data_IF_511258979467
#
_entry.id   IF_511258979467
#
_cell.length_a   1.000
_cell.length_b   1.000
_cell.length_c   1.000
_cell.angle_alpha   90.00
_cell.angle_beta   90.00
_cell.angle_gamma   90.00
#
_symmetry.space_group_name_H-M   'P 1'
#
loop_
_entity.id
_entity.type
_entity.pdbx_description
1 polymer ?
#
# COMPACT_ATOMS: atom_id res chain seq x y z
N UNK A 1 -9.33 -45.55 -17.84
CA UNK A 1 -8.84 -44.70 -18.67
C UNK A 1 -9.36 -43.18 -18.58
N UNK A 2 -8.24 -42.75 -17.77
CA UNK A 2 -8.25 -40.71 -18.00
C UNK A 2 -8.16 -40.11 -18.97
N UNK A 3 -9.49 -39.63 -19.22
CA UNK A 3 -9.05 -38.56 -20.64
C UNK A 3 -8.58 -37.61 -20.40
N UNK A 4 -7.27 -37.32 -21.20
CA UNK A 4 -7.13 -35.92 -20.39
C UNK A 4 -7.47 -34.58 -20.96
N UNK A 5 -8.14 -34.13 -20.25
CA UNK A 5 -8.44 -33.24 -20.61
C UNK A 5 -7.73 -31.73 -21.34
N UNK A 6 -8.37 -31.57 -22.57
CA UNK A 6 -7.33 -30.21 -23.21
C UNK A 6 -6.87 -29.16 -22.48
N UNK A 7 -5.65 -28.92 -22.62
CA UNK A 7 -5.43 -27.34 -21.67
C UNK A 7 -6.32 -26.43 -22.61
N UNK A 8 -6.46 -25.15 -21.48
CA UNK A 8 -7.19 -23.88 -22.68
C UNK A 8 -6.31 -23.47 -23.64
N UNK A 9 -6.72 -22.89 -24.83
CA UNK A 9 -5.91 -22.34 -25.81
C UNK A 9 -6.18 -21.03 -25.35
N UNK A 10 -4.42 -20.24 -25.73
CA UNK A 10 -4.07 -18.94 -25.30
C UNK A 10 -5.02 -17.98 -25.45
N UNK A 11 -6.22 -17.79 -25.86
CA UNK A 11 -7.29 -16.98 -26.37
C UNK A 11 -8.04 -17.20 -25.57
N UNK A 12 -8.61 -18.28 -24.87
CA UNK A 12 -9.45 -18.85 -23.79
C UNK A 12 -8.73 -18.43 -22.39
N UNK A 13 -7.50 -18.56 -22.53
CA UNK A 13 -7.05 -18.50 -21.50
C UNK A 13 -6.80 -16.82 -20.93
N UNK A 14 -6.58 -16.50 -22.00
CA UNK A 14 -6.64 -14.84 -21.58
C UNK A 14 -7.38 -14.07 -21.48
N UNK A 15 -9.06 -14.58 -22.12
CA UNK A 15 -10.12 -14.32 -21.53
C UNK A 15 -10.33 -14.76 -20.63
N UNK A 16 -10.43 -16.11 -19.51
CA UNK A 16 -10.28 -16.09 -18.13
C UNK A 16 -9.88 -15.57 -17.37
N UNK A 17 -8.46 -14.80 -17.85
CA UNK A 17 -7.55 -14.02 -16.92
C UNK A 17 -7.86 -12.61 -17.21
N UNK A 18 -8.18 -12.01 -17.75
CA UNK A 18 -8.41 -10.60 -17.98
C UNK A 18 -10.01 -10.25 -18.07
N UNK A 19 -11.42 -11.47 -18.82
CA UNK A 19 -12.21 -10.71 -18.74
C UNK A 19 -13.05 -10.58 -17.04
N UNK A 20 -12.60 -10.87 -16.40
CA UNK A 20 -13.39 -10.20 -15.05
C UNK A 20 -13.22 -8.95 -14.57
N UNK A 21 -11.93 -8.33 -15.34
CA UNK A 21 -11.33 -7.11 -15.02
C UNK A 21 -11.82 -6.28 -16.08
N UNK A 22 -12.52 -7.09 -17.19
CA UNK A 22 -13.08 -5.98 -18.29
C UNK A 22 -14.61 -6.06 -17.62
N UNK A 23 -14.89 -6.47 -17.08
CA UNK A 23 -16.55 -6.44 -16.46
C UNK A 23 -16.44 -5.64 -15.50
N UNK A 24 -15.50 -5.02 -14.87
CA UNK A 24 -15.38 -4.38 -13.85
C UNK A 24 -15.14 -2.88 -14.36
N UNK A 25 -14.36 -2.46 -15.15
CA UNK A 25 -14.42 -1.56 -16.33
C UNK A 25 -15.16 -1.18 -16.74
N UNK A 26 -15.76 -2.20 -17.41
CA UNK A 26 -17.31 -1.83 -17.87
C UNK A 26 -18.67 -1.03 -17.40
N UNK A 27 -18.69 -2.06 -15.97
CA UNK A 27 -19.63 -1.62 -15.54
C UNK A 27 -19.28 -0.59 -14.55
N UNK A 28 -18.12 -0.45 -14.17
CA UNK A 28 -17.61 0.98 -13.23
C UNK A 28 -17.83 2.47 -14.66
N UNK A 29 -17.82 2.15 -15.94
CA UNK A 29 -17.94 2.65 -16.56
C UNK A 29 -19.40 3.00 -17.00
N UNK A 30 -20.49 2.29 -16.79
CA UNK A 30 -21.95 2.57 -17.57
C UNK A 30 -22.57 2.91 -16.22
N UNK A 31 -22.45 2.78 -15.01
CA UNK A 31 -23.36 2.80 -13.74
C UNK A 31 -22.71 4.33 -13.61
N UNK A 32 -23.96 4.76 -13.27
CA UNK A 32 -23.73 6.38 -12.79
C UNK A 32 -24.44 6.29 -11.55
N UNK A 33 -23.84 5.97 -10.59
CA UNK A 33 -24.35 5.95 -9.64
C UNK A 33 -23.15 6.28 -8.14
N UNK A 34 -23.43 6.93 -7.13
CA UNK A 34 -22.19 7.16 -6.04
C UNK A 34 -21.63 5.72 -5.14
N UNK A 35 -22.65 4.65 -5.39
CA UNK A 35 -22.24 3.40 -5.31
C UNK A 35 -21.89 2.60 -6.64
N UNK A 36 -21.16 3.24 -7.39
CA UNK A 36 -20.36 2.28 -8.87
C UNK A 36 -19.33 1.39 -8.60
N UNK A 37 -18.34 1.55 -7.78
CA UNK A 37 -17.04 0.86 -7.23
C UNK A 37 -17.83 -0.23 -6.31
N UNK A 38 -18.78 0.03 -5.71
CA UNK A 38 -19.29 -1.17 -4.87
C UNK A 38 -19.79 -2.35 -6.00
N UNK A 39 -20.96 -1.82 -6.28
CA UNK A 39 -21.12 -2.47 -7.72
C UNK A 39 -20.39 -2.99 -8.89
N UNK A 40 -19.56 -2.55 -9.19
CA UNK A 40 -18.36 -3.18 -10.25
C UNK A 40 -17.48 -3.85 -9.53
N UNK A 41 -17.32 -3.49 -8.19
CA UNK A 41 -16.74 -4.65 -7.61
C UNK A 41 -17.39 -5.81 -7.08
N UNK A 42 -18.63 -5.82 -7.13
CA UNK A 42 -19.46 -7.21 -7.25
C UNK A 42 -19.62 -8.18 -8.75
N UNK A 43 -19.57 -7.01 -9.11
CA UNK A 43 -19.91 -7.96 -10.61
C UNK A 43 -18.30 -8.42 -11.21
N UNK A 44 -17.20 -7.87 -10.91
CA UNK A 44 -15.91 -8.37 -10.64
C UNK A 44 -15.82 -9.88 -10.22
N UNK A 45 -15.95 -9.84 -8.62
CA UNK A 45 -16.33 -11.18 -7.88
C UNK A 45 -17.01 -11.90 -8.80
N UNK A 46 -18.45 -11.87 -8.93
CA UNK A 46 -18.74 -12.93 -9.79
C UNK A 46 -18.68 -13.15 -11.08
N UNK A 47 -17.92 -12.15 -12.10
CA UNK A 47 -17.03 -12.56 -13.39
C UNK A 47 -15.83 -13.84 -13.02
N UNK A 48 -15.28 -13.26 -12.08
CA UNK A 48 -13.94 -14.17 -10.95
C UNK A 48 -14.22 -15.26 -10.86
N UNK A 49 -15.45 -15.45 -9.97
CA UNK A 49 -16.28 -16.81 -9.82
C UNK A 49 -16.49 -17.82 -11.19
N UNK A 50 -17.44 -16.86 -11.89
CA UNK A 50 -17.79 -17.98 -13.36
C UNK A 50 -16.61 -17.97 -14.01
N UNK A 51 -15.52 -17.36 -14.00
CA UNK A 51 -14.49 -17.38 -14.99
C UNK A 51 -13.69 -19.17 -14.09
N UNK A 52 -13.49 -18.80 -12.35
CA UNK A 52 -13.04 -20.23 -12.04
C UNK A 52 -14.34 -21.18 -12.29
N UNK A 53 -15.19 -21.51 -12.28
CA UNK A 53 -16.01 -22.29 -12.53
C UNK A 53 -16.06 -22.89 -13.90
N UNK A 54 -16.18 -22.19 -14.68
CA UNK A 54 -15.52 -22.20 -16.04
C UNK A 54 -14.67 -23.03 -16.74
N UNK A 55 -13.24 -22.82 -16.05
CA UNK A 55 -12.38 -23.50 -16.22
C UNK A 55 -12.06 -24.88 -15.59
N UNK A 56 -13.00 -24.70 -13.99
CA UNK A 56 -12.64 -25.88 -13.60
C UNK A 56 -13.82 -27.15 -13.85
N UNK A 57 -15.17 -26.73 -14.62
CA UNK A 57 -15.77 -27.53 -15.56
C UNK A 57 -15.34 -27.91 -16.56
N UNK A 58 -14.44 -27.44 -17.52
CA UNK A 58 -14.25 -27.32 -18.60
C UNK A 58 -13.05 -28.15 -19.14
N UNK A 59 -12.02 -27.74 -18.15
CA UNK A 59 -10.81 -27.99 -18.39
C UNK A 59 -10.19 -29.32 -16.59
N UNK A 60 -10.92 -29.06 -16.03
CA UNK A 60 -10.67 -30.13 -14.64
C UNK A 60 -9.91 -29.71 -13.60
N UNK A 61 -9.46 -28.16 -14.00
CA UNK A 61 -7.86 -27.95 -13.38
C UNK A 61 -8.28 -26.38 -13.37
N UNK A 62 -7.92 -25.46 -12.51
CA UNK A 62 -7.78 -23.99 -12.05
C UNK A 62 -6.27 -23.67 -11.84
N UNK A 63 -6.03 -23.00 -12.95
CA UNK A 63 -4.37 -22.59 -12.78
C UNK A 63 -3.80 -21.96 -11.29
N UNK A 64 -2.70 -21.74 -10.89
CA UNK A 64 -2.37 -21.70 -9.72
C UNK A 64 -2.41 -20.25 -9.61
N UNK A 65 -2.13 -19.28 -10.50
CA UNK A 65 -2.56 -17.80 -10.86
C UNK A 65 -3.82 -17.81 -10.69
N UNK A 66 -4.91 -17.91 -11.33
CA UNK A 66 -6.17 -17.64 -11.32
C UNK A 66 -6.81 -18.31 -9.94
N UNK A 67 -6.00 -19.25 -9.23
CA UNK A 67 -6.69 -19.73 -8.41
C UNK A 67 -6.39 -18.33 -7.23
N UNK A 68 -5.15 -18.07 -7.17
CA UNK A 68 -4.47 -16.59 -6.17
C UNK A 68 -5.22 -15.69 -6.70
N UNK A 69 -5.20 -15.12 -7.63
CA UNK A 69 -5.96 -13.93 -7.89
C UNK A 69 -7.74 -14.37 -7.38
N UNK A 70 -8.16 -15.32 -7.76
CA UNK A 70 -9.75 -15.43 -7.41
C UNK A 70 -9.97 -15.50 -5.86
N UNK A 71 -9.07 -15.32 -5.18
CA UNK A 71 -8.63 -16.00 -3.57
C UNK A 71 -8.51 -14.32 -3.23
N UNK A 72 -7.60 -13.45 -3.96
CA UNK A 72 -7.58 -12.48 -3.36
C UNK A 72 -8.72 -11.44 -3.64
N UNK A 73 -9.45 -11.51 -5.16
CA UNK A 73 -10.43 -10.84 -5.46
C UNK A 73 -11.73 -10.93 -4.35
N UNK A 74 -11.80 -12.37 -4.25
CA UNK A 74 -12.87 -12.59 -3.31
C UNK A 74 -13.01 -11.93 -2.14
N UNK A 75 -11.69 -11.92 -1.54
CA UNK A 75 -11.08 -11.75 0.13
C UNK A 75 -11.34 -9.78 -0.02
N UNK A 76 -10.53 -9.40 -0.80
CA UNK A 76 -10.47 -7.93 -0.68
C UNK A 76 -11.98 -7.34 -1.04
N UNK A 77 -12.33 -7.72 -2.14
CA UNK A 77 -13.55 -7.33 -2.85
C UNK A 77 -14.88 -7.92 -1.80
N UNK A 78 -14.79 -8.79 -1.03
CA UNK A 78 -15.74 -9.29 -0.27
C UNK A 78 -15.33 -7.82 1.26
N UNK A 79 -14.18 -8.01 1.37
CA UNK A 79 -14.23 -7.19 2.65
C UNK A 79 -14.39 -5.65 2.24
N UNK A 80 -14.34 -5.24 1.01
CA UNK A 80 -14.58 -3.86 0.20
C UNK A 80 -16.09 -3.85 0.48
N UNK A 81 -17.26 -4.69 -0.03
CA UNK A 81 -18.27 -5.27 0.37
C UNK A 81 -18.85 -5.30 1.22
N UNK A 82 -18.24 -5.90 2.57
CA UNK A 82 -18.81 -5.88 3.63
C UNK A 82 -18.95 -4.81 4.53
N UNK A 83 -17.32 -4.41 4.54
CA UNK A 83 -17.24 -2.74 4.98
C UNK A 83 -17.93 -1.54 4.36
N UNK A 84 -19.13 -1.70 3.80
CA UNK A 84 -20.05 -0.60 3.15
C UNK A 84 -19.88 0.66 4.01
N UNK A 85 -19.11 1.09 4.96
CA UNK A 85 -19.16 1.91 5.55
C UNK A 85 -18.16 2.70 5.15
N UNK A 86 -18.45 4.25 5.20
CA UNK A 86 -17.18 5.49 5.04
C UNK A 86 -16.63 5.24 6.28
N UNK A 87 -17.22 4.97 7.23
CA UNK A 87 -15.76 4.72 8.57
C UNK A 87 -14.87 3.84 8.53
N UNK A 88 -14.78 2.60 7.10
CA UNK A 88 -13.30 1.98 7.02
C UNK A 88 -12.67 2.51 6.58
N UNK A 89 -13.22 3.74 4.86
CA UNK A 89 -12.22 4.53 4.18
C UNK A 89 -11.48 5.33 5.38
N UNK A 90 -12.26 5.83 5.90
CA UNK A 90 -11.69 7.20 7.29
C UNK A 90 -10.80 6.63 8.06
N UNK A 91 -11.27 5.05 8.50
CA UNK A 91 -9.84 4.54 9.48
C UNK A 91 -8.70 4.18 8.68
N UNK A 92 -8.42 3.96 7.66
CA UNK A 92 -7.69 2.96 7.10
C UNK A 92 -6.18 3.68 7.18
N UNK A 93 -6.29 5.07 6.83
CA UNK A 93 -4.67 5.87 7.07
C UNK A 93 -4.44 5.83 8.74
N UNK A 94 -5.21 5.69 9.64
CA UNK A 94 -4.79 5.49 11.10
C UNK A 94 -4.66 4.34 11.28
N UNK A 95 -4.94 3.23 10.58
CA UNK A 95 -4.59 1.75 10.87
C UNK A 95 -3.29 1.69 10.09
N UNK A 96 -2.78 2.00 8.76
CA UNK A 96 -1.60 2.43 8.45
C UNK A 96 -0.69 3.12 9.35
N UNK A 97 -1.08 4.64 9.58
CA UNK A 97 -0.03 5.17 10.39
C UNK A 97 0.37 4.01 11.78
N UNK A 98 -0.62 3.69 12.45
CA UNK A 98 -0.04 3.30 14.05
C UNK A 98 0.71 1.60 13.84
N UNK A 99 0.27 1.21 12.36
CA UNK A 99 0.76 -0.34 11.61
C UNK A 99 2.55 0.17 11.61
N UNK A 100 2.95 1.46 10.79
CA UNK A 100 4.07 1.69 10.45
C UNK A 100 4.44 2.27 12.01
N UNK A 101 4.04 2.92 12.59
CA UNK A 101 4.80 3.25 14.26
C UNK A 101 4.88 2.37 15.04
N UNK A 102 4.06 1.29 14.98
CA UNK A 102 4.58 -0.47 16.24
C UNK A 102 5.69 -0.53 15.18
N UNK A 103 6.11 -1.07 13.91
CA UNK A 103 6.93 -1.41 13.32
C UNK A 103 8.00 -1.29 13.32
N UNK A 104 8.74 0.01 13.15
CA UNK A 104 9.37 1.15 13.81
C UNK A 104 9.63 1.04 15.35
N UNK A 105 8.95 1.36 16.07
CA UNK A 105 9.11 0.78 17.85
C UNK A 105 9.72 -0.22 17.66
N UNK A 106 8.61 -1.48 17.48
CA UNK A 106 9.14 -2.88 17.80
C UNK A 106 10.94 -2.93 17.32
N UNK A 107 11.69 -2.54 16.01
CA UNK A 107 12.67 -2.51 15.24
C UNK A 107 13.51 -1.95 16.46
N UNK A 108 13.17 -0.69 16.84
CA UNK A 108 14.04 -0.24 18.06
C UNK A 108 14.04 -0.46 19.33
N UNK A 109 13.50 -1.72 20.00
CA UNK A 109 12.99 -1.96 20.93
C UNK A 109 14.26 -3.64 20.26
N UNK A 110 14.09 -3.96 19.69
CA UNK A 110 14.62 -5.52 19.10
C UNK A 110 15.93 -4.98 18.36
N UNK A 111 16.35 -3.85 18.46
CA UNK A 111 17.95 -3.77 17.68
C UNK A 111 18.03 -3.78 16.53
N UNK A 112 16.93 -3.81 15.75
CA UNK A 112 16.23 -4.08 14.31
C UNK A 112 16.28 -2.45 13.86
N UNK A 113 17.21 -1.62 13.55
CA UNK A 113 16.48 -0.37 12.48
C UNK A 113 15.92 -0.69 11.49
N UNK A 114 13.99 -1.08 11.16
CA UNK A 114 13.59 -1.04 9.87
C UNK A 114 13.89 -0.07 8.99
N UNK A 115 13.60 1.40 9.16
CA UNK A 115 14.12 2.08 8.70
C UNK A 115 15.01 2.02 8.07
N UNK A 116 16.65 1.95 8.75
CA UNK A 116 17.63 1.79 8.14
C UNK A 116 17.52 0.88 7.11
N UNK A 117 16.92 -0.48 7.05
CA UNK A 117 16.96 -1.16 5.84
C UNK A 117 16.60 -0.77 4.65
N UNK A 118 15.19 -0.09 5.19
CA UNK A 118 14.76 0.36 3.72
C UNK A 118 15.14 1.94 2.84
N UNK A 119 15.90 2.28 3.97
CA UNK A 119 16.33 3.76 3.21
C UNK A 119 17.96 4.02 3.56
N UNK A 120 18.74 2.99 3.99
CA UNK A 120 20.12 2.60 3.98
C UNK A 120 20.23 3.78 2.65
N UNK A 121 20.13 3.57 1.58
CA UNK A 121 20.60 3.65 0.57
C UNK A 121 20.79 5.23 0.03
N UNK A 122 19.33 5.84 0.72
CA UNK A 122 18.94 7.27 0.65
C UNK A 122 19.84 8.17 1.22
N UNK A 123 20.95 7.33 2.77
CA UNK A 123 20.98 8.46 3.92
C UNK A 123 22.33 7.31 3.90
N UNK A 124 23.29 7.63 3.06
CA UNK A 124 24.89 7.16 3.13
C UNK A 124 25.56 7.88 4.19
N UNK A 125 26.49 7.65 4.88
CA UNK A 125 27.07 8.73 6.14
C UNK A 125 26.40 8.44 7.42
N UNK A 126 25.01 8.06 7.33
CA UNK A 126 24.72 8.33 8.87
C UNK A 126 24.67 6.92 9.72
N UNK A 127 25.14 7.50 10.81
CA UNK A 127 25.71 6.77 12.09
C UNK A 127 24.39 5.73 12.94
N UNK A 128 24.62 4.87 13.42
CA UNK A 128 23.65 4.53 14.05
C UNK A 128 22.84 5.07 15.02
N UNK A 129 23.53 6.21 16.16
CA UNK A 129 23.01 7.07 16.80
C UNK A 129 21.94 7.79 15.75
N UNK A 130 21.66 8.74 14.84
CA UNK A 130 21.25 9.13 13.63
C UNK A 130 19.81 7.97 13.04
N UNK A 131 20.32 7.43 12.85
CA UNK A 131 19.11 6.11 12.47
C UNK A 131 18.59 6.09 13.80
N UNK A 132 18.78 5.51 14.81
CA UNK A 132 17.75 5.22 15.68
C UNK A 132 17.22 6.73 16.46
N UNK A 133 17.73 8.08 15.99
CA UNK A 133 16.83 9.14 16.28
C UNK A 133 15.63 9.23 15.42
N UNK A 134 16.03 8.89 14.21
CA UNK A 134 15.43 9.29 13.12
C UNK A 134 14.64 8.21 12.97
N UNK A 135 14.37 7.04 13.29
CA UNK A 135 13.57 5.51 13.45
C UNK A 135 12.13 6.59 14.68
N UNK A 136 12.86 6.59 15.67
CA UNK A 136 11.95 7.10 16.43
C UNK A 136 11.01 8.08 16.01
N UNK A 137 11.73 9.45 15.54
CA UNK A 137 11.09 10.74 15.26
C UNK A 137 10.05 10.56 14.26
N UNK A 138 10.42 9.36 13.14
CA UNK A 138 8.91 8.82 12.48
C UNK A 138 8.44 8.22 13.05
N UNK A 139 8.43 7.05 13.87
CA UNK A 139 6.88 6.78 14.67
C UNK A 139 6.44 7.69 15.88
N UNK A 140 6.71 8.64 16.30
CA UNK A 140 6.37 9.56 17.18
C UNK A 140 5.11 10.43 15.50
N UNK A 141 5.66 10.41 14.77
CA UNK A 141 5.02 11.43 13.52
C UNK A 141 4.15 10.21 13.17
N UNK A 142 4.41 9.17 12.76
CA UNK A 142 2.85 8.13 12.58
C UNK A 142 1.81 8.09 13.85
N UNK A 143 2.10 8.26 14.62
CA UNK A 143 0.99 8.53 15.82
C UNK A 143 0.46 9.88 15.98
N UNK A 144 0.82 10.70 15.58
CA UNK A 144 0.38 11.83 15.78
C UNK A 144 -0.43 11.86 14.20
N UNK A 145 0.00 11.53 13.42
CA UNK A 145 -0.78 11.60 11.90
C UNK A 145 -1.79 10.57 12.25
N UNK A 146 -1.80 9.49 12.84
CA UNK A 146 -3.06 8.83 13.36
C UNK A 146 -4.08 9.25 14.06
N UNK A 147 -3.89 9.91 15.24
CA UNK A 147 -4.19 10.78 16.07
C UNK A 147 -5.04 12.10 15.25
N UNK A 148 -4.21 12.58 14.51
CA UNK A 148 -4.99 13.61 14.04
C UNK A 148 -5.76 13.46 12.48
N UNK A 149 -5.68 12.22 11.61
CA UNK A 149 -6.40 11.37 10.84
C UNK A 149 -7.98 11.89 11.93
N UNK A 150 -7.77 10.74 13.12
CA UNK A 150 -8.59 10.29 13.93
C UNK A 150 -9.64 11.85 13.98
N UNK A 151 -9.14 13.02 14.32
CA UNK A 151 -9.79 14.13 15.09
C UNK A 151 -10.02 14.76 13.91
N UNK A 152 -9.33 14.38 12.44
CA UNK A 152 -9.96 15.29 11.45
C UNK A 152 -11.27 14.63 10.96
N UNK A 153 -10.88 13.50 10.51
CA UNK A 153 -12.40 12.55 10.14
C UNK A 153 -13.66 13.00 10.95
N UNK A 154 -13.61 12.57 12.72
CA UNK A 154 -14.64 12.86 13.52
C UNK A 154 -15.51 14.35 13.55
N UNK A 155 -14.50 15.25 13.51
CA UNK A 155 -14.69 16.51 13.48
C UNK A 155 -15.25 17.62 12.30
N UNK A 156 -15.06 16.46 11.33
CA UNK A 156 -15.15 17.67 9.95
C UNK A 156 -16.17 16.99 8.69
N UNK A 157 -16.39 17.41 7.98
CA UNK A 157 -16.95 16.82 6.87
C UNK A 157 -16.12 15.69 5.98
N UNK A 158 -16.64 14.69 5.10
CA UNK A 158 -16.05 14.22 4.47
C UNK A 158 -15.27 14.41 3.01
N UNK A 159 -15.34 15.32 2.49
CA UNK A 159 -14.77 15.82 1.22
C UNK A 159 -14.21 16.91 2.04
N UNK A 160 -13.77 17.87 3.59
CA UNK A 160 -13.08 18.13 4.06
C UNK A 160 -11.65 17.44 4.26
N UNK A 161 -12.11 15.92 5.15
CA UNK A 161 -11.36 15.25 5.12
C UNK A 161 -10.45 14.83 3.86
N UNK A 162 -10.96 14.33 3.00
CA UNK A 162 -10.51 14.10 1.76
C UNK A 162 -9.50 15.37 1.25
N UNK A 163 -9.49 16.59 1.57
CA UNK A 163 -8.98 17.76 0.96
C UNK A 163 -7.59 17.94 1.57
N UNK A 164 -7.79 17.73 3.11
CA UNK A 164 -6.80 17.35 4.16
C UNK A 164 -6.26 16.72 3.88
N UNK A 165 -5.66 15.50 3.14
CA UNK A 165 -4.91 14.65 2.52
C UNK A 165 -3.67 15.03 2.20
N UNK A 166 -4.67 16.28 0.57
CA UNK A 166 -3.63 16.83 -0.12
C UNK A 166 -3.04 18.02 0.45
N UNK A 167 -3.47 18.63 1.08
CA UNK A 167 -3.30 20.06 1.75
C UNK A 167 -3.21 20.14 3.20
N UNK A 168 -2.96 19.13 3.75
CA UNK A 168 -2.72 19.34 5.41
C UNK A 168 -2.09 17.62 5.50
N UNK A 169 -1.83 16.75 5.15
CA UNK A 169 -1.55 15.56 5.64
C UNK A 169 0.38 15.80 4.68
N UNK A 170 0.10 15.97 3.60
CA UNK A 170 1.54 15.59 2.36
C UNK A 170 2.13 16.88 3.16
N UNK A 171 1.57 18.54 3.37
CA UNK A 171 3.19 19.39 3.62
C UNK A 171 3.45 18.84 5.00
N UNK A 172 2.60 18.60 5.83
CA UNK A 172 2.98 18.64 6.94
C UNK A 172 3.94 17.33 6.96
N UNK A 173 3.96 16.16 6.11
CA UNK A 173 5.23 14.99 6.38
C UNK A 173 6.39 15.97 5.86
N UNK A 174 6.18 16.54 4.09
CA UNK A 174 7.42 17.27 4.29
C UNK A 174 7.83 18.67 4.91
N UNK A 175 7.10 18.71 6.28
CA UNK A 175 7.93 19.83 7.30
C UNK A 175 8.35 18.81 8.24
N UNK A 176 7.65 18.54 8.36
CA UNK A 176 8.39 17.28 9.30
C UNK A 176 9.66 16.45 8.87
N UNK A 177 9.73 15.75 7.86
CA UNK A 177 11.11 15.56 7.01
C UNK A 177 11.93 16.99 7.07
N UNK A 178 11.65 17.78 6.69
CA UNK A 178 12.49 19.22 6.79
C UNK A 178 12.98 19.58 8.10
N UNK A 179 12.36 19.08 9.36
CA UNK A 179 12.45 19.19 10.88
C UNK A 179 13.77 18.44 10.83
N UNK A 180 13.74 17.09 10.64
CA UNK A 180 14.91 15.82 10.97
C UNK A 180 16.18 16.52 10.38
N UNK A 181 16.05 17.16 8.71
CA UNK A 181 17.40 17.48 8.16
C UNK A 181 18.57 18.36 9.05
N UNK A 182 18.47 19.06 10.29
CA UNK A 182 19.61 19.24 10.88
C UNK A 182 20.29 18.06 12.29
N UNK A 183 19.20 17.45 12.49
CA UNK A 183 19.90 16.30 13.10
C UNK A 183 20.33 15.11 12.36
N UNK A 184 20.06 14.69 10.31
CA UNK A 184 20.64 14.14 9.90
C UNK A 184 22.04 14.65 10.24
N UNK A 185 22.39 15.71 9.63
CA UNK A 185 23.55 16.89 9.35
C UNK A 185 24.49 16.55 10.32
N UNK A 186 24.06 16.74 12.05
CA UNK A 186 24.40 16.44 12.99
C UNK A 186 25.36 14.74 13.27
N UNK A 187 24.70 13.78 12.44
CA UNK A 187 24.83 12.18 12.38
C UNK A 187 25.68 11.93 11.34
N UNK A 188 26.02 12.80 10.25
CA UNK A 188 27.03 12.50 9.23
C UNK A 188 26.81 12.30 7.92
N UNK A 189 25.09 12.62 7.96
CA UNK A 189 24.44 12.96 6.63
C UNK A 189 25.26 13.69 5.46
N UNK A 190 26.44 14.64 5.40
CA UNK A 190 27.21 15.15 4.89
C UNK A 190 28.34 15.44 4.62
N UNK A 191 29.22 14.09 5.57
CA UNK A 191 30.81 13.81 5.40
C UNK A 191 30.58 13.00 4.37
N UNK A 192 30.06 12.20 3.64
CA UNK A 192 30.37 11.41 2.68
C UNK A 192 30.38 12.10 1.34
N UNK A 193 29.54 13.12 1.41
CA UNK A 193 29.66 13.99 -0.01
C UNK A 193 30.91 14.52 -0.08
N UNK A 194 31.50 15.08 0.78
CA UNK A 194 32.11 15.82 0.97
C UNK A 194 33.76 14.91 0.74
N UNK A 195 33.90 13.70 1.28
CA UNK A 195 34.67 12.91 0.50
C UNK A 195 35.01 11.78 -0.60
N UNK A 196 34.02 12.05 -1.15
CA UNK A 196 33.70 12.11 -2.52
C UNK A 196 34.06 13.16 -3.67
N UNK A 197 34.28 14.27 -2.87
CA UNK A 197 34.94 15.44 -3.50
C UNK A 197 36.09 15.90 -3.41
N UNK A 198 37.20 15.30 -2.70
CA UNK A 198 38.92 14.94 -1.98
C UNK A 198 39.07 14.96 -3.42
N UNK A 199 40.13 15.52 -4.60
CA UNK A 199 41.02 14.83 -5.21
C UNK A 199 41.67 13.90 -4.55
N UNK A 200 41.89 12.48 -4.98
CA UNK A 200 42.79 12.05 -4.12
C UNK A 200 43.99 12.03 -4.83
N UNK A 201 45.21 11.89 -3.23
CA UNK A 201 46.46 12.34 -3.40
C UNK A 201 47.23 12.32 -4.57
N UNK A 202 47.65 13.64 -5.09
CA UNK A 202 48.48 13.50 -6.39
C UNK A 202 49.94 13.00 -6.53
N UNK A 203 50.14 11.73 -6.77
CA UNK A 203 51.42 10.86 -6.88
C UNK A 203 51.92 12.00 -7.73
#
# INVERSE_FOLDING_TARGET
MSKARAEPTGGIRLLVDIGPLLVFFLVNFLVDSPAKIFIATGAFMAAMVAAMVFTQLKYGKISPLLLFSGVMVLALGGLTLWLHDELFIKIKPTIYYLFVAALLGFGLKTGRNYLKMVLGSAYPGLDEAGWSMLARNWALFFVFMAALNETVWRTTSFDFWVGFKLWGAIPLTFLFAAANVPMLLRHGLANDEQAAQEPGPIE
#
